data_IF_926089341722
#
_entry.id   IF_926089341722
#
_cell.length_a   1.000
_cell.length_b   1.000
_cell.length_c   1.000
_cell.angle_alpha   90.00
_cell.angle_beta   90.00
_cell.angle_gamma   90.00
#
_symmetry.space_group_name_H-M   'P 1'
#
loop_
_entity.id
_entity.type
_entity.pdbx_description
1 polymer ?
#
# COMPACT_ATOMS: atom_id res chain seq x y z
N UNK A 1 -18.54 -8.42 -20.00
CA UNK A 1 -17.38 -7.63 -20.43
C UNK A 1 -16.27 -8.77 -21.26
N UNK A 2 -15.60 -8.76 -22.02
CA UNK A 2 -14.87 -9.81 -22.56
C UNK A 2 -13.55 -9.31 -21.30
N UNK A 3 -12.93 -10.90 -21.23
CA UNK A 3 -11.34 -10.86 -20.42
C UNK A 3 -10.53 -9.84 -20.73
N UNK A 4 -10.04 -9.25 -21.97
CA UNK A 4 -9.30 -8.91 -22.93
C UNK A 4 -9.89 -7.03 -21.97
N UNK A 5 -11.29 -6.92 -22.11
CA UNK A 5 -11.37 -5.72 -21.59
C UNK A 5 -11.08 -5.43 -20.32
N UNK A 6 -11.51 -6.30 -19.44
CA UNK A 6 -11.45 -6.21 -18.05
C UNK A 6 -9.76 -6.00 -17.72
N UNK A 7 -8.55 -7.00 -18.39
CA UNK A 7 -7.51 -6.48 -18.54
C UNK A 7 -6.66 -5.25 -19.09
N UNK A 8 -7.35 -4.44 -19.86
CA UNK A 8 -7.35 -3.63 -20.46
C UNK A 8 -7.18 -2.76 -19.26
N UNK A 9 -8.58 -2.75 -18.63
CA UNK A 9 -8.99 -1.75 -17.27
C UNK A 9 -8.38 -1.64 -16.19
N UNK A 10 -7.86 -3.16 -16.02
CA UNK A 10 -7.17 -3.19 -14.69
C UNK A 10 -5.52 -2.62 -15.36
N UNK A 11 -5.15 -2.77 -15.93
CA UNK A 11 -3.81 -1.96 -16.73
C UNK A 11 -3.86 -0.69 -16.61
N UNK A 12 -5.02 -0.28 -17.11
CA UNK A 12 -5.13 1.30 -16.99
C UNK A 12 -4.97 1.99 -15.49
N UNK A 13 -5.94 0.68 -14.88
CA UNK A 13 -5.79 1.34 -13.16
C UNK A 13 -4.44 1.21 -12.65
N UNK A 14 -3.72 -0.13 -12.71
CA UNK A 14 -2.19 0.29 -11.85
C UNK A 14 -1.78 1.78 -12.99
N UNK A 15 -1.50 1.98 -14.33
CA UNK A 15 -1.12 3.18 -14.60
C UNK A 15 -1.24 4.43 -13.90
N UNK A 16 -2.82 4.60 -13.38
CA UNK A 16 -3.08 5.76 -12.92
C UNK A 16 -2.83 5.79 -11.69
N UNK A 17 -2.50 4.44 -10.55
CA UNK A 17 -2.30 4.32 -9.23
C UNK A 17 -0.55 4.46 -9.40
N UNK A 18 0.43 4.10 -10.50
CA UNK A 18 2.12 4.70 -10.62
C UNK A 18 1.95 5.79 -10.15
N UNK A 19 1.17 7.00 -10.86
CA UNK A 19 1.05 8.51 -11.37
C UNK A 19 0.41 9.49 -9.91
N UNK A 20 -0.28 8.38 -9.07
CA UNK A 20 -0.63 8.93 -7.91
C UNK A 20 0.30 8.77 -6.43
N UNK A 21 1.11 7.37 -6.83
CA UNK A 21 2.24 7.00 -5.52
C UNK A 21 3.46 8.38 -6.17
N UNK A 22 4.03 7.82 -7.38
CA UNK A 22 5.23 8.87 -7.52
C UNK A 22 5.30 9.95 -9.16
N UNK A 23 4.59 10.47 -8.56
CA UNK A 23 4.04 11.62 -9.65
C UNK A 23 5.38 13.13 -9.57
N UNK A 24 5.40 12.88 -8.45
CA UNK A 24 6.54 13.79 -8.34
C UNK A 24 8.18 13.49 -8.77
N UNK A 25 8.17 11.92 -8.69
CA UNK A 25 9.50 11.30 -8.88
C UNK A 25 9.25 10.66 -10.48
N UNK A 26 9.76 11.42 -11.47
CA UNK A 26 9.51 11.09 -12.74
C UNK A 26 10.82 9.51 -12.72
N UNK A 27 11.78 9.36 -12.18
CA UNK A 27 12.62 8.29 -12.25
C UNK A 27 11.95 7.01 -11.79
N UNK A 28 11.26 7.26 -10.84
CA UNK A 28 10.15 6.25 -10.13
C UNK A 28 8.85 5.84 -10.87
N UNK A 29 8.32 6.76 -11.59
CA UNK A 29 6.97 6.92 -12.24
C UNK A 29 7.72 6.04 -13.06
N UNK A 30 8.58 6.35 -14.37
CA UNK A 30 8.86 5.49 -15.36
C UNK A 30 9.66 4.16 -15.00
N UNK A 31 10.21 4.15 -13.73
CA UNK A 31 10.35 2.61 -13.73
C UNK A 31 9.01 1.93 -13.60
N UNK A 32 8.31 2.54 -12.74
CA UNK A 32 6.84 1.87 -12.21
C UNK A 32 6.44 1.24 -13.04
N UNK A 33 6.08 2.15 -13.99
CA UNK A 33 5.71 2.24 -15.78
C UNK A 33 5.68 1.16 -16.63
N UNK A 34 7.41 0.89 -16.72
CA UNK A 34 8.28 -0.19 -17.14
C UNK A 34 7.65 -1.21 -16.63
N UNK A 35 7.74 -1.45 -14.93
CA UNK A 35 7.57 -2.61 -14.63
C UNK A 35 6.22 -3.42 -14.31
N UNK A 36 4.87 -2.10 -14.97
CA UNK A 36 3.39 -2.38 -15.02
C UNK A 36 3.27 -3.28 -16.66
N UNK A 37 3.96 -2.45 -17.40
CA UNK A 37 3.85 -2.84 -18.88
C UNK A 37 4.56 -4.79 -18.79
N UNK A 38 6.00 -4.72 -17.94
CA UNK A 38 6.40 -6.28 -18.22
C UNK A 38 5.74 -7.05 -17.43
N UNK A 39 4.88 -6.94 -16.65
CA UNK A 39 4.14 -7.45 -15.52
C UNK A 39 2.87 -8.06 -16.41
N UNK A 40 2.57 -7.17 -17.36
CA UNK A 40 1.07 -7.53 -17.96
C UNK A 40 1.31 -8.40 -19.41
N UNK A 41 2.79 -7.99 -20.03
CA UNK A 41 3.34 -8.95 -20.60
C UNK A 41 3.93 -10.65 -20.80
N UNK A 42 4.50 -10.31 -19.42
CA UNK A 42 5.00 -11.71 -18.69
C UNK A 42 4.52 -11.48 -17.34
N UNK A 43 3.49 -11.99 -16.77
CA UNK A 43 2.75 -12.45 -15.67
C UNK A 43 3.77 -13.12 -14.69
N UNK A 44 3.95 -12.30 -13.20
CA UNK A 44 4.69 -13.32 -12.45
C UNK A 44 4.62 -14.84 -12.01
N UNK A 45 2.98 -15.03 -11.89
CA UNK A 45 2.48 -16.03 -11.70
C UNK A 45 1.80 -16.61 -13.41
N UNK A 46 2.38 -16.91 -14.40
CA UNK A 46 1.51 -17.39 -15.55
C UNK A 46 0.66 -18.43 -15.76
N UNK A 47 0.99 -19.25 -14.49
CA UNK A 47 -0.28 -20.62 -14.33
C UNK A 47 -1.57 -20.47 -13.83
N UNK A 48 -1.72 -18.71 -13.40
CA UNK A 48 -3.31 -18.39 -12.61
C UNK A 48 -3.84 -17.76 -13.90
N UNK A 49 -5.58 -18.25 -13.49
CA UNK A 49 -6.46 -18.11 -14.25
C UNK A 49 -6.29 -16.38 -14.93
N UNK A 50 -6.63 -16.02 -16.09
CA UNK A 50 -7.08 -15.07 -16.78
C UNK A 50 -7.48 -14.21 -15.65
N UNK A 51 -8.61 -14.63 -15.06
CA UNK A 51 -9.32 -13.30 -13.93
C UNK A 51 -8.60 -13.27 -12.74
N UNK A 52 -7.62 -14.56 -12.42
CA UNK A 52 -6.53 -13.92 -11.19
C UNK A 52 -5.67 -13.27 -10.83
N UNK A 53 -5.23 -13.37 -12.53
CA UNK A 53 -4.00 -12.17 -12.95
C UNK A 53 -4.72 -10.70 -13.11
N UNK A 54 -6.27 -10.49 -13.49
CA UNK A 54 -6.65 -8.65 -13.57
C UNK A 54 -6.97 -8.85 -12.20
N UNK A 55 -7.17 -9.59 -11.37
CA UNK A 55 -7.44 -9.00 -10.13
C UNK A 55 -5.96 -9.10 -9.17
N UNK A 56 -4.74 -9.73 -9.41
CA UNK A 56 -4.30 -9.14 -9.07
C UNK A 56 -3.25 -8.05 -9.32
N UNK A 57 -3.65 -7.70 -10.45
CA UNK A 57 -3.44 -6.13 -11.06
C UNK A 57 -4.31 -4.96 -10.46
N UNK A 58 -5.56 -5.26 -9.99
CA UNK A 58 -5.78 -4.11 -9.42
C UNK A 58 -5.57 -4.12 -8.21
N UNK A 59 -4.70 -5.67 -7.28
CA UNK A 59 -4.44 -5.24 -5.49
C UNK A 59 -3.22 -4.84 -6.01
N UNK A 60 -2.08 -4.86 -7.07
CA UNK A 60 -1.58 -3.91 -6.72
C UNK A 60 -1.69 -2.39 -7.15
N UNK A 61 -2.33 -2.37 -8.06
CA UNK A 61 -2.97 -0.87 -8.36
C UNK A 61 -3.62 -0.05 -6.94
N UNK A 62 -4.41 -0.83 -5.82
CA UNK A 62 -4.14 -0.35 -4.64
C UNK A 62 -3.57 -0.36 -3.81
N UNK A 63 -2.38 -1.27 -3.72
CA UNK A 63 -1.52 -1.14 -2.69
C UNK A 63 -0.32 0.08 -2.87
N UNK A 64 -0.47 0.13 -4.35
CA UNK A 64 0.66 1.52 -5.09
C UNK A 64 -0.26 2.81 -4.29
N UNK A 65 -1.56 3.10 -4.40
CA UNK A 65 -2.48 4.13 -3.79
C UNK A 65 -2.72 4.28 -2.47
N UNK A 66 -2.51 3.20 -1.47
CA UNK A 66 -2.93 3.14 0.04
C UNK A 66 -1.85 3.11 0.44
N UNK A 67 -1.27 1.94 0.47
CA UNK A 67 -0.08 1.99 1.39
C UNK A 67 1.62 2.55 0.97
N UNK A 68 1.42 2.65 -0.17
CA UNK A 68 2.51 3.77 -0.71
C UNK A 68 2.82 5.20 -0.55
N UNK A 69 3.85 6.20 0.60
CA UNK A 69 3.94 7.18 0.30
C UNK A 69 5.20 7.39 0.21
N UNK A 70 5.41 8.41 -1.09
CA UNK A 70 6.83 8.88 -1.72
C UNK A 70 6.91 9.99 -0.18
N UNK A 71 8.23 10.59 -0.24
CA UNK A 71 9.25 12.01 1.20
C UNK A 71 9.76 12.39 0.06
N UNK A 72 9.89 13.93 0.32
CA UNK A 72 10.38 14.40 -0.09
C UNK A 72 11.03 15.54 0.57
N UNK A 73 12.04 15.58 -0.18
CA UNK A 73 13.22 16.75 0.97
C UNK A 73 12.76 17.70 0.59
N UNK A 74 12.07 18.82 2.03
CA UNK A 74 12.36 20.15 2.17
C UNK A 74 13.61 20.73 2.17
N UNK A 75 13.61 21.69 3.10
CA UNK A 75 14.98 22.45 3.61
C UNK A 75 15.77 22.09 4.62
N UNK A 76 17.26 21.46 4.44
CA UNK A 76 17.49 20.96 5.38
C UNK A 76 17.35 19.18 5.01
N UNK A 77 17.44 18.62 6.51
CA UNK A 77 17.15 16.94 6.58
C UNK A 77 15.62 17.03 6.90
N UNK A 78 14.98 17.74 6.49
CA UNK A 78 13.07 17.52 6.69
C UNK A 78 12.74 16.49 5.49
N UNK A 79 12.05 15.98 5.64
CA UNK A 79 11.27 15.33 5.10
C UNK A 79 9.39 15.48 5.17
N UNK A 80 9.00 15.76 4.12
CA UNK A 80 7.42 16.07 3.94
C UNK A 80 6.74 14.65 3.35
N UNK A 81 6.03 14.09 3.91
CA UNK A 81 5.43 12.98 3.26
C UNK A 81 3.94 13.47 2.30
N UNK A 82 3.75 12.35 0.83
CA UNK A 82 2.77 13.23 0.45
C UNK A 82 1.57 12.19 0.12
N UNK A 83 1.22 12.12 1.22
CA UNK A 83 -0.12 11.29 2.05
C UNK A 83 -1.16 12.35 0.96
N UNK A 84 -1.54 11.38 0.44
CA UNK A 84 -3.33 11.52 -0.24
C UNK A 84 -4.16 11.21 0.27
N UNK A 85 -5.83 11.24 -0.03
CA UNK A 85 -7.13 10.90 0.32
C UNK A 85 -7.39 9.78 -0.16
N UNK A 86 -6.49 8.82 -0.70
CA UNK A 86 -6.83 7.65 -0.93
C UNK A 86 -5.57 6.29 -0.25
N UNK A 87 -4.63 7.35 0.36
CA UNK A 87 -3.35 7.20 1.38
C UNK A 87 -4.00 5.96 2.71
N UNK A 88 -4.21 4.96 2.94
CA UNK A 88 -4.73 4.70 4.61
C UNK A 88 -4.07 5.11 5.15
N UNK A 89 -4.46 5.56 6.06
CA UNK A 89 -4.65 6.31 7.41
C UNK A 89 -4.49 4.93 8.42
N UNK A 90 -3.96 4.50 8.89
CA UNK A 90 -3.76 3.67 9.97
C UNK A 90 -4.56 4.42 11.54
N UNK A 91 -5.82 3.60 11.86
CA UNK A 91 -6.06 4.01 12.73
C UNK A 91 -5.93 3.67 14.07
N UNK A 92 -4.85 3.84 14.90
CA UNK A 92 -4.80 2.93 16.16
C UNK A 92 -5.77 2.57 17.10
N UNK A 93 -6.85 3.15 16.81
CA UNK A 93 -7.65 3.08 18.10
C UNK A 93 -8.06 1.63 18.48
N UNK A 94 -7.98 0.85 17.33
CA UNK A 94 -8.35 -0.81 17.25
C UNK A 94 -6.68 -1.84 18.66
N UNK A 95 -5.19 -0.79 18.30
CA UNK A 95 -4.39 -1.22 19.14
C UNK A 95 -4.50 -0.81 20.30
N UNK A 96 -5.55 0.43 20.56
CA UNK A 96 -5.91 0.69 22.35
C UNK A 96 -6.93 -0.60 22.91
N UNK A 97 -7.38 -0.65 22.26
CA UNK A 97 -9.19 -1.78 22.59
C UNK A 97 -7.96 -3.01 23.03
N UNK A 98 -7.49 -3.89 21.80
CA UNK A 98 -6.61 -4.89 22.43
C UNK A 98 -5.39 -4.70 23.42
N UNK A 99 -5.24 -3.48 24.19
CA UNK A 99 -4.38 -3.56 25.29
C UNK A 99 -4.99 -3.55 26.11
N UNK A 100 -6.28 -2.63 26.50
CA UNK A 100 -7.59 -3.19 27.37
C UNK A 100 -7.96 -4.80 27.85
N UNK A 101 -7.75 -5.66 26.47
CA UNK A 101 -8.36 -6.53 26.68
C UNK A 101 -7.14 -7.79 27.54
N UNK A 102 -5.99 -7.18 27.17
CA UNK A 102 -4.73 -7.85 27.43
C UNK A 102 -4.12 -7.62 29.27
N UNK A 103 -5.00 -6.39 29.37
CA UNK A 103 -4.87 -5.75 30.90
C UNK A 103 -5.64 -6.66 31.78
N UNK A 104 -7.13 -6.67 31.25
CA UNK A 104 -7.99 -7.15 31.93
C UNK A 104 -7.44 -8.80 32.05
N UNK A 105 -6.87 -9.50 31.24
CA UNK A 105 -6.29 -10.54 30.85
C UNK A 105 -5.10 -11.08 32.01
N UNK A 106 -4.60 -10.31 32.48
CA UNK A 106 -3.33 -10.43 33.53
C UNK A 106 -2.03 -10.83 32.64
N UNK A 107 -2.04 -10.96 31.66
CA UNK A 107 -0.99 -11.01 30.71
C UNK A 107 0.06 -9.91 30.50
N UNK A 108 0.84 -9.40 31.37
CA UNK A 108 1.90 -8.63 30.78
C UNK A 108 3.20 -9.17 29.99
N UNK A 109 3.35 -9.45 28.88
CA UNK A 109 4.36 -9.67 28.01
C UNK A 109 5.70 -8.37 28.71
N UNK A 110 6.57 -8.92 29.19
CA UNK A 110 7.57 -8.43 29.41
C UNK A 110 7.59 -7.48 31.11
N UNK A 111 8.15 -8.02 32.07
CA UNK A 111 7.68 -7.57 33.10
C UNK A 111 7.94 -5.91 33.39
N UNK A 112 6.89 -5.42 34.10
CA UNK A 112 6.95 -4.07 34.39
C UNK A 112 5.66 -3.37 35.10
N UNK A 113 4.86 -4.18 35.91
CA UNK A 113 3.83 -4.89 36.70
C UNK A 113 4.40 -4.01 38.42
N UNK A 114 4.45 -2.47 38.30
CA UNK A 114 3.99 -1.88 39.44
C UNK A 114 4.40 -0.12 39.04
N UNK A 115 3.42 0.37 39.53
CA UNK A 115 3.65 1.79 39.19
C UNK A 115 2.37 3.16 38.22
N UNK A 116 1.66 2.30 37.80
CA UNK A 116 0.76 3.04 37.26
C UNK A 116 -0.27 4.00 37.57
N UNK A 117 -0.31 4.54 38.77
CA UNK A 117 -0.98 5.31 39.28
C UNK A 117 -0.25 5.95 40.56
N UNK A 118 0.16 7.43 40.73
CA UNK A 118 0.53 8.61 41.00
C UNK A 118 0.51 9.77 39.91
#
# INVERSE_FOLDING_TARGET
MSTSSMALSAYRNGLRATKIAFGQDLRMLQAARSKMREGMANPPNPELAPEQQIQHLNEVSQFLRRNIVQGKRGDGDKYTLNIHKETELGDNETIKTTKKTLISRGGGCCGGGQGLYK
#
